data_IF_739373030941
#
_entry.id   IF_739373030941
#
_cell.length_a   1.000
_cell.length_b   1.000
_cell.length_c   1.000
_cell.angle_alpha   90.00
_cell.angle_beta   90.00
_cell.angle_gamma   90.00
#
_symmetry.space_group_name_H-M   'P 1'
#
loop_
_entity.id
_entity.type
_entity.pdbx_description
1 polymer ?
#
# COMPACT_ATOMS: atom_id res chain seq x y z
N UNK A 1 -5.40 24.40 12.93
CA UNK A 1 -6.41 22.93 12.38
C UNK A 1 -5.60 22.03 13.07
N UNK A 2 -5.60 20.74 13.57
CA UNK A 2 -4.44 19.76 14.22
C UNK A 2 -4.58 19.20 12.57
N UNK A 3 -3.61 19.61 11.98
CA UNK A 3 -3.27 18.43 10.43
C UNK A 3 -2.95 17.09 11.22
N UNK A 4 -4.07 16.19 11.03
CA UNK A 4 -3.53 14.71 11.11
C UNK A 4 -3.47 13.82 9.86
N UNK A 5 -2.17 13.56 10.20
CA UNK A 5 -1.39 12.78 8.64
C UNK A 5 -2.34 12.32 7.81
N UNK A 6 -1.95 12.37 7.06
CA UNK A 6 -2.82 11.33 5.70
C UNK A 6 -2.05 10.15 5.26
N UNK A 7 -2.67 9.13 5.70
CA UNK A 7 -1.78 7.97 5.16
C UNK A 7 -2.59 7.02 4.37
N UNK A 8 -1.46 6.52 3.00
CA UNK A 8 -2.42 5.79 2.67
C UNK A 8 -1.92 4.20 2.84
N UNK A 9 -2.56 3.12 2.90
CA UNK A 9 -1.92 1.53 3.04
C UNK A 9 -2.02 0.92 1.81
N UNK A 10 -0.98 0.95 1.16
CA UNK A 10 -1.11 -0.37 0.30
C UNK A 10 -0.23 -1.64 0.84
N UNK A 11 -1.64 -2.62 -0.07
CA UNK A 11 -0.99 -3.98 0.36
C UNK A 11 -1.52 -5.28 -0.94
N UNK A 12 -1.50 -6.48 -0.57
CA UNK A 12 -1.94 -6.95 -1.74
C UNK A 12 -2.96 -8.39 -1.09
N UNK A 13 -3.84 -8.35 -2.15
CA UNK A 13 -5.45 -8.83 -1.97
C UNK A 13 -4.91 -10.24 -1.67
N UNK A 14 -5.57 -11.38 -0.66
CA UNK A 14 -4.85 -12.68 -0.29
C UNK A 14 -6.13 -13.58 -0.22
N UNK A 15 -6.97 -13.37 1.11
CA UNK A 15 -7.96 -13.70 1.57
C UNK A 15 -8.74 -12.77 2.84
N UNK A 16 -9.80 -13.39 2.99
CA UNK A 16 -10.67 -12.08 4.25
C UNK A 16 -9.85 -12.38 5.50
N UNK A 17 -9.32 -13.01 5.83
CA UNK A 17 -8.79 -13.11 7.01
C UNK A 17 -7.86 -11.86 7.17
N UNK A 18 -6.66 -12.34 5.85
CA UNK A 18 -5.88 -11.21 6.12
C UNK A 18 -6.55 -9.68 5.54
N UNK A 19 -7.38 -9.82 4.83
CA UNK A 19 -7.69 -8.52 4.74
C UNK A 19 -8.82 -7.42 5.87
N UNK A 20 -9.16 -8.34 6.49
CA UNK A 20 -9.30 -7.70 8.28
C UNK A 20 -8.60 -7.32 8.82
N UNK A 21 -7.31 -7.99 8.94
CA UNK A 21 -6.98 -7.98 9.52
C UNK A 21 -5.97 -6.07 9.32
N UNK A 22 -5.83 -5.93 7.46
CA UNK A 22 -5.55 -4.44 7.40
C UNK A 22 -6.65 -3.57 7.47
N UNK A 23 -8.11 -4.22 7.47
CA UNK A 23 -8.63 -2.90 7.76
C UNK A 23 -8.98 -2.69 9.21
N UNK A 24 -8.56 -3.44 10.53
CA UNK A 24 -8.63 -3.43 11.73
C UNK A 24 -7.42 -2.61 12.20
N UNK A 25 -5.96 -2.77 11.56
CA UNK A 25 -4.77 -1.93 11.29
C UNK A 25 -5.41 -0.62 11.23
N UNK A 26 -6.07 0.12 9.38
CA UNK A 26 -6.55 0.89 9.09
C UNK A 26 -7.31 1.47 10.40
N UNK A 27 -8.29 1.04 10.46
CA UNK A 27 -9.23 1.34 11.70
C UNK A 27 -8.47 2.03 12.85
N UNK A 28 -7.41 1.17 13.67
CA UNK A 28 -6.44 1.74 14.82
C UNK A 28 -6.02 3.14 14.67
N UNK A 29 -5.57 3.02 13.50
CA UNK A 29 -4.39 4.39 13.11
C UNK A 29 -5.48 5.35 13.09
N UNK A 30 -7.38 5.25 12.34
CA UNK A 30 -7.95 6.37 12.56
C UNK A 30 -8.35 6.92 14.11
N UNK A 31 -8.28 5.75 14.41
CA UNK A 31 -8.75 6.12 16.16
C UNK A 31 -7.77 6.71 16.85
N UNK A 32 -6.35 6.54 16.37
CA UNK A 32 -5.46 7.15 17.20
C UNK A 32 -5.11 8.78 16.49
N UNK A 33 -5.75 8.95 15.57
CA UNK A 33 -6.00 10.34 14.79
C UNK A 33 -4.91 10.37 13.88
N UNK A 34 -4.80 9.71 13.11
CA UNK A 34 -4.10 9.74 11.45
C UNK A 34 -5.29 9.37 10.82
N UNK A 35 -5.15 10.17 9.39
CA UNK A 35 -6.39 9.83 8.40
C UNK A 35 -5.75 8.63 7.54
N UNK A 36 -5.85 7.25 7.53
CA UNK A 36 -5.70 6.47 7.16
C UNK A 36 -6.62 5.54 6.05
N UNK A 37 -6.16 5.62 5.13
CA UNK A 37 -7.60 5.11 3.77
C UNK A 37 -6.48 3.99 3.38
N UNK A 38 -7.64 2.83 2.56
CA UNK A 38 -7.55 1.67 1.90
C UNK A 38 -8.47 0.94 1.02
N UNK A 39 -8.45 0.68 0.12
CA UNK A 39 -9.25 0.22 -1.11
C UNK A 39 -10.35 -0.42 -0.18
N UNK A 40 -10.47 -1.23 0.69
CA UNK A 40 -11.73 -1.61 1.24
C UNK A 40 -12.68 -0.62 2.26
N UNK A 41 -12.64 0.95 2.00
CA UNK A 41 -13.06 1.90 2.16
C UNK A 41 -14.22 1.88 1.13
N UNK A 42 -13.82 1.54 -0.39
CA UNK A 42 -14.23 1.98 -1.47
C UNK A 42 -14.66 0.64 -2.32
N UNK A 43 -15.95 1.05 -2.93
CA UNK A 43 -16.61 -0.50 -3.38
C UNK A 43 -16.48 0.09 -4.86
N UNK A 44 -16.33 0.96 -5.56
CA UNK A 44 -16.24 1.92 -7.29
C UNK A 44 -15.76 3.03 -7.33
N UNK A 45 -14.93 3.43 -7.29
CA UNK A 45 -13.90 4.80 -7.81
C UNK A 45 -14.33 5.15 -8.66
N UNK A 46 -15.22 6.05 -9.10
CA UNK A 46 -15.88 6.68 -10.65
C UNK A 46 -14.58 7.14 -11.24
N UNK A 47 -13.70 7.40 -10.45
CA UNK A 47 -12.85 7.56 -11.61
C UNK A 47 -11.53 6.60 -11.93
N UNK A 48 -12.08 5.07 -11.83
CA UNK A 48 -10.96 3.84 -11.73
C UNK A 48 -9.96 3.76 -10.67
N UNK A 49 -9.92 2.66 -10.22
CA UNK A 49 -9.50 2.00 -9.64
C UNK A 49 -7.77 2.97 -9.84
N UNK A 50 -7.26 2.43 -10.94
CA UNK A 50 -5.66 3.19 -11.42
C UNK A 50 -5.63 4.86 -11.00
N UNK A 51 -6.28 5.50 -11.66
CA UNK A 51 -6.19 6.69 -10.67
C UNK A 51 -6.58 7.57 -9.66
N UNK A 52 -7.60 6.12 -9.11
CA UNK A 52 -7.88 6.40 -7.27
C UNK A 52 -6.52 6.00 -6.66
N UNK A 53 -5.83 4.98 -6.97
CA UNK A 53 -4.57 4.69 -6.45
C UNK A 53 -3.64 5.95 -6.50
N UNK A 54 -3.33 6.17 -7.62
CA UNK A 54 -2.11 7.48 -7.76
C UNK A 54 -2.77 8.51 -7.32
N UNK A 55 -4.08 9.19 -6.99
CA UNK A 55 -4.33 9.94 -6.28
C UNK A 55 -3.69 10.00 -4.73
N UNK A 56 -4.18 8.24 -4.35
CA UNK A 56 -4.15 8.17 -3.00
C UNK A 56 -2.35 8.42 -2.73
N UNK A 57 -1.53 8.02 -3.63
CA UNK A 57 -0.27 7.84 -3.02
C UNK A 57 -0.16 9.10 -3.45
N UNK A 58 -0.58 10.03 -4.07
CA UNK A 58 -0.12 11.36 -4.15
C UNK A 58 -0.60 12.38 -3.17
N UNK A 59 -1.46 12.17 -2.75
CA UNK A 59 -2.42 13.43 -1.72
C UNK A 59 -2.18 12.62 -0.50
N UNK A 60 -1.52 11.29 -0.25
CA UNK A 60 -0.81 11.25 1.67
C UNK A 60 0.51 11.80 1.63
N UNK A 61 0.50 12.10 3.17
CA UNK A 61 1.71 12.48 3.60
C UNK A 61 2.49 11.11 3.71
N UNK A 62 2.07 10.48 4.16
CA UNK A 62 3.18 8.56 4.13
C UNK A 62 2.13 7.66 3.20
N UNK A 63 2.93 6.93 2.46
CA UNK A 63 2.04 5.30 2.75
C UNK A 63 2.74 4.05 2.92
N UNK A 64 2.17 3.33 3.96
CA UNK A 64 2.59 2.23 4.57
C UNK A 64 2.44 1.38 3.64
N UNK A 65 3.39 0.76 3.04
CA UNK A 65 3.65 -0.15 2.03
C UNK A 65 3.78 -1.88 2.63
N UNK A 66 2.57 -2.27 2.77
CA UNK A 66 2.20 -3.86 3.55
C UNK A 66 3.55 -5.25 2.80
N UNK A 67 4.61 -5.01 3.72
CA UNK A 67 5.45 -5.78 2.82
C UNK A 67 5.19 -7.76 3.00
N UNK A 68 4.92 -8.23 2.26
CA UNK A 68 4.70 -9.74 2.19
C UNK A 68 4.95 -11.06 1.24
N UNK A 69 5.06 -12.16 0.81
CA UNK A 69 5.53 -12.84 0.10
C UNK A 69 4.87 -12.81 -1.15
N UNK A 70 3.39 -12.40 -1.16
CA UNK A 70 2.45 -11.93 -2.41
C UNK A 70 2.49 -10.98 -3.13
N UNK A 71 2.74 -9.68 -1.76
CA UNK A 71 3.58 -8.38 -2.57
C UNK A 71 4.71 -8.66 -3.44
N UNK A 72 5.27 -8.92 -2.91
CA UNK A 72 6.84 -9.37 -3.43
C UNK A 72 6.80 -9.34 -4.42
N UNK A 73 5.78 -11.21 -4.99
CA UNK A 73 6.24 -11.96 -6.36
C UNK A 73 5.15 -11.07 -7.16
N UNK A 74 4.34 -10.31 -6.94
CA UNK A 74 3.57 -9.38 -7.76
C UNK A 74 4.31 -8.28 -8.19
N UNK A 75 5.53 -7.73 -7.23
CA UNK A 75 6.51 -6.96 -8.31
C UNK A 75 7.81 -7.47 -9.21
N UNK A 76 8.07 -8.91 -8.36
CA UNK A 76 9.20 -9.25 -9.51
C UNK A 76 8.99 -9.92 -9.94
N UNK A 77 7.51 -10.70 -10.11
CA UNK A 77 7.62 -12.25 -10.86
C UNK A 77 7.21 -11.15 -12.67
N UNK A 78 7.58 -11.55 -13.78
CA UNK A 78 7.74 -11.31 -15.05
C UNK A 78 6.80 -11.99 -15.58
N UNK A 79 6.36 -13.44 -14.79
CA UNK A 79 5.41 -14.36 -15.46
C UNK A 79 3.81 -14.58 -14.67
N UNK A 80 3.71 -13.23 -14.36
CA UNK A 80 2.47 -13.77 -13.76
C UNK A 80 1.11 -13.47 -15.18
N UNK A 81 0.93 -14.48 -15.76
CA UNK A 81 -0.04 -14.18 -17.14
C UNK A 81 -1.33 -14.92 -16.35
N UNK A 82 -1.74 -13.92 -15.87
CA UNK A 82 -2.97 -14.08 -14.79
C UNK A 82 -3.03 -12.19 -14.30
N UNK A 83 -3.25 -11.64 -15.00
CA UNK A 83 -3.42 -9.84 -14.40
C UNK A 83 -2.44 -9.37 -13.31
N UNK A 84 -1.35 -9.14 -14.13
CA UNK A 84 -0.64 -8.03 -13.05
C UNK A 84 -1.55 -7.02 -12.57
N UNK A 85 -1.70 -6.86 -11.38
CA UNK A 85 -2.07 -6.44 -10.32
C UNK A 85 -1.27 -4.63 -10.46
N UNK A 86 -1.87 -3.80 -11.52
CA UNK A 86 -1.36 -2.89 -12.20
C UNK A 86 -1.14 -1.55 -11.33
N UNK A 87 -1.80 -1.98 -9.90
CA UNK A 87 -1.92 -1.57 -8.69
C UNK A 87 -0.34 -1.41 -7.82
N UNK A 88 0.27 -2.59 -7.94
CA UNK A 88 1.28 -2.81 -7.11
C UNK A 88 2.78 -2.22 -7.67
N UNK A 89 2.10 -1.90 -9.63
CA UNK A 89 2.83 -1.60 -10.02
C UNK A 89 3.12 -0.10 -9.81
N UNK A 90 2.11 0.68 -10.28
CA UNK A 90 1.73 2.21 -9.79
C UNK A 90 2.96 2.45 -8.32
N UNK A 91 2.80 1.78 -7.47
CA UNK A 91 2.81 2.51 -6.63
C UNK A 91 4.82 1.72 -6.39
N UNK A 92 5.07 0.98 -7.63
CA UNK A 92 6.72 0.33 -7.80
C UNK A 92 7.33 1.53 -8.32
N UNK A 93 6.61 2.56 -9.23
CA UNK A 93 7.13 3.26 -10.01
C UNK A 93 7.69 4.41 -9.47
N UNK A 94 6.55 4.86 -8.56
CA UNK A 94 6.79 6.17 -7.61
C UNK A 94 7.81 5.89 -6.46
N UNK A 95 7.99 4.37 -5.93
CA UNK A 95 9.07 4.24 -5.38
C UNK A 95 10.55 4.37 -6.14
N UNK A 96 10.41 4.09 -7.56
CA UNK A 96 11.66 3.85 -7.84
C UNK A 96 11.85 5.49 -8.53
N UNK A 97 10.81 6.66 -8.95
CA UNK A 97 10.90 7.92 -8.93
C UNK A 97 11.05 8.55 -8.18
N UNK A 98 11.14 8.21 -6.56
CA UNK A 98 11.45 8.85 -5.67
C UNK A 98 13.06 8.87 -5.40
N UNK A 99 13.98 8.50 -6.64
CA UNK A 99 15.49 8.50 -6.95
C UNK A 99 15.89 8.19 -5.33
N UNK A 100 15.62 7.75 -4.38
CA UNK A 100 16.76 7.68 -3.26
C UNK A 100 16.51 8.49 -2.10
N UNK A 101 15.11 9.26 -2.07
CA UNK A 101 14.67 10.28 -1.23
C UNK A 101 13.57 9.57 -0.60
N UNK A 102 13.24 8.49 0.03
CA UNK A 102 11.91 7.89 0.18
C UNK A 102 11.65 8.39 1.64
N UNK A 103 11.42 9.43 1.80
CA UNK A 103 11.07 10.17 3.18
C UNK A 103 9.27 9.72 3.37
N UNK A 104 8.25 9.40 2.55
CA UNK A 104 7.02 8.77 2.14
C UNK A 104 6.93 7.60 2.35
N UNK A 105 7.62 6.94 1.80
CA UNK A 105 6.93 4.97 1.85
C UNK A 105 7.84 4.22 2.94
N UNK A 106 6.64 4.25 3.48
CA UNK A 106 6.95 3.24 5.33
C UNK A 106 6.66 1.61 4.86
N UNK A 107 8.07 1.08 5.19
CA UNK A 107 7.54 -0.67 5.07
C UNK A 107 6.84 -1.37 6.24
N UNK A 108 5.79 -1.81 6.15
CA UNK A 108 5.28 -2.67 7.15
C UNK A 108 5.28 -3.71 6.86
N UNK A 109 5.57 -5.01 8.15
CA UNK A 109 5.44 -5.90 7.85
C UNK A 109 4.81 -6.71 9.51
N UNK A 110 4.13 -7.41 9.50
CA UNK A 110 3.16 -8.54 10.45
C UNK A 110 3.53 -9.31 10.83
N UNK A 111 4.98 -9.87 10.28
CA UNK A 111 5.16 -10.92 10.34
C UNK A 111 6.92 -10.82 10.26
N UNK A 112 7.49 -11.16 11.25
CA UNK A 112 9.22 -11.14 10.99
C UNK A 112 9.77 -11.67 9.43
N UNK A 113 9.01 -13.51 9.52
CA UNK A 113 9.40 -13.70 8.26
C UNK A 113 9.16 -13.34 6.92
N UNK A 114 8.35 -12.15 6.87
CA UNK A 114 7.98 -11.45 5.71
C UNK A 114 9.10 -10.09 5.84
N UNK A 115 10.31 -10.06 6.31
CA UNK A 115 11.05 -8.79 6.40
C UNK A 115 12.16 -9.15 5.17
N UNK A 116 11.96 -10.19 4.57
CA UNK A 116 12.96 -10.80 3.34
C UNK A 116 11.92 -10.08 1.90
N UNK A 117 10.70 -9.92 2.31
CA UNK A 117 9.90 -9.36 0.91
C UNK A 117 9.67 -7.68 0.93
N UNK A 118 10.57 -7.23 2.18
CA UNK A 118 10.62 -5.68 1.85
C UNK A 118 11.01 -5.44 0.46
N UNK A 119 10.50 -4.24 -0.28
CA UNK A 119 10.55 -4.15 -1.57
C UNK A 119 12.13 -3.24 -1.67
N UNK A 120 12.80 -3.40 -2.13
CA UNK A 120 14.12 -2.60 -2.76
C UNK A 120 13.67 -1.25 -3.89
N UNK A 121 14.16 0.30 -3.57
CA UNK A 121 14.98 0.58 -2.34
C UNK A 121 14.36 1.06 -0.83
N UNK A 122 13.26 0.26 -0.22
CA UNK A 122 12.87 0.76 1.07
C UNK A 122 13.85 0.52 1.88
#
# INVERSE_FOLDING_TARGET
>A
MLEHPKVFISYSHKNADYENKILEFSNNLRADGIDANIDLYVESPAEGWPRWMENQITNADYVLVVCCKSYYLKCYSSNSSKGVSWEVNILYQHIYDATSQNTKFIPIIFEESDEKYILTPL
#
